data_IF_476202427338
#
_entry.id   IF_476202427338
#
_cell.length_a   1.000
_cell.length_b   1.000
_cell.length_c   1.000
_cell.angle_alpha   90.00
_cell.angle_beta   90.00
_cell.angle_gamma   90.00
#
_symmetry.space_group_name_H-M   'P 1'
#
loop_
_entity.id
_entity.type
_entity.pdbx_description
1 polymer ?
#
# COMPACT_ATOMS: atom_id res chain seq x y z
N UNK A 1 7.45 49.61 -31.19
CA UNK A 1 8.52 48.03 -30.96
C UNK A 1 9.41 48.33 -29.79
N UNK A 2 8.65 47.41 -28.72
CA UNK A 2 9.61 46.97 -27.67
C UNK A 2 10.64 45.81 -27.76
N UNK A 3 12.06 45.91 -27.67
CA UNK A 3 13.12 44.80 -28.32
C UNK A 3 13.07 44.58 -27.00
N UNK A 4 12.63 42.97 -26.11
CA UNK A 4 13.00 42.60 -25.17
C UNK A 4 14.74 41.76 -25.24
N UNK A 5 16.33 42.43 -24.56
CA UNK A 5 17.04 41.94 -23.73
C UNK A 5 17.08 40.58 -23.51
N UNK A 6 17.43 39.13 -23.17
CA UNK A 6 16.93 38.11 -22.53
C UNK A 6 18.44 38.36 -21.38
N UNK A 7 18.23 38.55 -20.00
CA UNK A 7 19.03 38.05 -19.02
C UNK A 7 19.82 36.64 -19.22
N UNK A 8 21.28 36.95 -19.04
CA UNK A 8 22.14 35.68 -18.86
C UNK A 8 22.35 35.60 -17.28
N UNK A 9 21.80 33.86 -17.27
CA UNK A 9 22.13 33.36 -15.61
C UNK A 9 23.36 32.38 -15.67
N UNK A 10 23.82 33.14 -14.77
CA UNK A 10 25.38 31.87 -14.56
C UNK A 10 25.10 31.28 -13.89
N UNK A 11 25.49 29.65 -14.16
CA UNK A 11 25.38 28.53 -13.18
C UNK A 11 26.31 28.85 -12.11
N UNK A 12 25.15 28.54 -10.49
CA UNK A 12 26.19 28.11 -9.40
C UNK A 12 26.83 26.59 -9.22
N UNK A 13 28.08 26.96 -8.09
CA UNK A 13 29.05 26.23 -8.25
C UNK A 13 28.36 24.70 -7.45
N UNK A 14 28.46 23.71 -7.69
CA UNK A 14 27.85 22.23 -7.14
C UNK A 14 29.25 22.57 -5.45
N UNK A 15 28.45 22.26 -4.28
CA UNK A 15 29.12 21.62 -3.09
C UNK A 15 29.58 20.32 -3.35
N UNK A 16 30.83 20.12 -3.05
CA UNK A 16 31.94 19.10 -3.31
C UNK A 16 31.32 18.30 -1.94
N UNK A 17 30.70 16.65 -2.59
CA UNK A 17 30.61 16.03 -1.52
C UNK A 17 32.05 15.28 -0.58
N UNK A 18 32.58 15.68 0.23
CA UNK A 18 33.37 14.99 1.15
C UNK A 18 33.24 13.54 1.50
N UNK A 19 33.81 13.12 1.37
CA UNK A 19 33.73 11.45 1.59
C UNK A 19 34.45 11.01 3.07
N UNK A 20 33.55 10.78 4.02
CA UNK A 20 34.00 10.46 5.95
C UNK A 20 34.28 8.39 5.52
N UNK A 21 35.36 8.13 6.22
CA UNK A 21 35.34 6.39 6.23
C UNK A 21 34.71 5.61 7.43
N UNK A 22 33.84 4.76 6.93
CA UNK A 22 33.11 3.91 8.05
C UNK A 22 34.11 4.22 9.21
N UNK A 23 33.84 4.11 10.35
CA UNK A 23 34.40 3.17 11.58
C UNK A 23 33.29 1.78 11.85
N UNK A 24 34.09 1.02 11.52
CA UNK A 24 33.55 -0.41 11.99
C UNK A 24 34.22 -0.61 13.22
N UNK A 25 32.72 -0.64 14.17
CA UNK A 25 32.86 -1.35 15.76
C UNK A 25 32.06 -2.75 15.37
N UNK A 26 33.32 -3.87 15.81
CA UNK A 26 32.67 -5.25 15.92
C UNK A 26 32.00 -5.08 17.88
N UNK A 27 30.48 -6.10 17.44
CA UNK A 27 30.20 -6.69 19.52
C UNK A 27 31.45 -7.32 19.58
N UNK A 28 31.77 -7.44 20.91
CA UNK A 28 32.32 -8.86 21.46
C UNK A 28 31.50 -9.41 22.44
N UNK A 29 30.84 -10.83 22.21
CA UNK A 29 29.96 -11.45 22.01
C UNK A 29 30.77 -12.11 23.97
N UNK A 30 29.98 -11.90 25.13
CA UNK A 30 30.05 -12.43 26.16
C UNK A 30 29.54 -13.54 26.95
N UNK A 31 30.17 -14.64 26.55
CA UNK A 31 29.13 -16.02 27.12
C UNK A 31 28.95 -15.62 28.67
N UNK A 32 27.84 -15.75 28.85
CA UNK A 32 27.46 -16.22 29.99
C UNK A 32 26.77 -17.56 30.09
N UNK A 33 27.45 -18.65 30.48
CA UNK A 33 26.73 -19.90 30.90
C UNK A 33 25.97 -20.15 31.94
N UNK A 34 24.75 -21.00 31.86
CA UNK A 34 23.78 -21.15 33.06
C UNK A 34 23.55 -22.70 32.92
N UNK A 35 23.42 -23.24 33.80
CA UNK A 35 23.81 -24.94 33.65
C UNK A 35 22.51 -25.59 33.88
N UNK A 36 21.92 -26.49 33.64
CA UNK A 36 21.39 -27.42 33.77
C UNK A 36 19.72 -27.69 34.64
N UNK A 37 18.88 -28.04 33.34
CA UNK A 37 17.81 -28.40 33.98
C UNK A 37 17.22 -30.05 33.11
N UNK A 38 17.66 -31.08 33.81
CA UNK A 38 16.87 -32.17 32.51
C UNK A 38 15.77 -32.25 32.62
N UNK A 39 14.71 -31.61 31.86
CA UNK A 39 13.30 -32.06 31.53
C UNK A 39 13.37 -33.35 30.78
N UNK A 40 13.08 -34.58 31.86
CA UNK A 40 12.43 -35.68 31.13
C UNK A 40 11.44 -35.72 30.19
N UNK A 41 11.83 -35.63 28.99
CA UNK A 41 10.49 -36.23 27.96
C UNK A 41 10.57 -37.77 27.61
N UNK A 42 9.54 -38.71 28.06
CA UNK A 42 9.17 -39.81 27.96
C UNK A 42 8.52 -39.68 26.96
N UNK A 43 8.86 -40.72 25.93
CA UNK A 43 8.69 -40.81 24.38
C UNK A 43 6.80 -40.45 23.93
N UNK A 44 6.63 -40.24 22.80
CA UNK A 44 5.39 -40.62 21.66
C UNK A 44 5.94 -40.19 20.15
N UNK A 45 6.88 -40.90 19.62
CA UNK A 45 6.91 -40.33 18.02
C UNK A 45 6.09 -41.67 17.38
N UNK A 46 4.90 -41.14 17.02
CA UNK A 46 3.82 -40.79 16.11
C UNK A 46 4.44 -40.75 15.09
N UNK A 47 5.26 -40.87 14.47
CA UNK A 47 5.79 -40.50 12.78
C UNK A 47 4.58 -40.83 12.08
N UNK A 48 3.77 -39.28 11.86
CA UNK A 48 2.62 -39.31 10.70
C UNK A 48 4.02 -38.57 9.68
N UNK A 49 4.14 -39.36 9.16
CA UNK A 49 4.80 -38.68 8.00
C UNK A 49 4.04 -38.37 6.61
N UNK A 50 3.63 -37.20 6.81
CA UNK A 50 2.89 -36.25 5.54
C UNK A 50 3.86 -36.25 5.45
N UNK A 51 4.40 -36.86 4.00
CA UNK A 51 5.54 -36.14 2.68
C UNK A 51 5.01 -34.72 2.12
N UNK A 52 5.08 -33.65 3.14
CA UNK A 52 4.80 -32.57 2.24
C UNK A 52 5.41 -32.43 0.96
N UNK A 53 5.05 -33.27 -0.37
CA UNK A 53 5.49 -32.71 -1.71
C UNK A 53 5.65 -31.47 -1.38
N UNK A 54 6.58 -30.40 -1.04
CA UNK A 54 6.91 -29.36 -2.37
C UNK A 54 7.04 -29.39 -3.56
N UNK A 55 6.08 -29.69 -4.21
CA UNK A 55 6.32 -29.05 -5.57
C UNK A 55 6.50 -28.13 -5.97
N UNK A 56 7.90 -27.67 -6.22
CA UNK A 56 8.34 -26.30 -6.79
C UNK A 56 8.03 -26.11 -7.90
N UNK A 57 6.72 -25.34 -8.11
CA UNK A 57 5.77 -24.72 -9.25
C UNK A 57 6.75 -23.66 -9.76
N UNK A 58 8.06 -24.18 -10.23
CA UNK A 58 8.94 -23.12 -10.21
C UNK A 58 9.95 -23.20 -10.85
N UNK A 59 10.22 -24.57 -11.67
CA UNK A 59 11.21 -25.58 -12.27
C UNK A 59 11.17 -25.18 -13.50
N UNK A 60 10.54 -24.76 -14.06
CA UNK A 60 10.68 -24.08 -15.66
C UNK A 60 12.19 -23.39 -15.65
N UNK A 61 12.58 -23.35 -16.96
CA UNK A 61 13.78 -22.48 -17.28
C UNK A 61 14.02 -21.32 -17.55
N UNK A 62 12.48 -20.96 -17.55
CA UNK A 62 12.03 -19.29 -17.62
C UNK A 62 11.40 -18.47 -16.38
N UNK A 63 11.15 -19.56 -15.08
CA UNK A 63 10.84 -18.73 -13.97
C UNK A 63 9.26 -19.28 -13.69
N UNK A 64 8.96 -18.28 -12.67
CA UNK A 64 7.21 -18.25 -12.27
C UNK A 64 6.71 -17.50 -13.24
N UNK A 65 5.54 -18.64 -13.86
CA UNK A 65 4.66 -17.61 -15.05
C UNK A 65 4.04 -16.41 -14.36
N UNK A 66 3.76 -16.35 -13.00
CA UNK A 66 3.19 -15.02 -12.42
C UNK A 66 4.14 -14.17 -12.23
N UNK A 67 5.64 -13.76 -12.42
CA UNK A 67 6.14 -12.80 -12.59
C UNK A 67 5.97 -12.28 -14.11
N UNK A 68 5.68 -12.95 -14.92
CA UNK A 68 5.80 -12.39 -16.08
C UNK A 68 4.63 -11.64 -16.90
N UNK A 69 3.89 -12.64 -16.48
CA UNK A 69 2.00 -12.08 -16.50
C UNK A 69 1.83 -10.38 -16.17
N UNK A 70 2.34 -9.49 -17.06
CA UNK A 70 2.01 -8.25 -16.64
C UNK A 70 0.55 -7.94 -17.36
N UNK A 71 -0.10 -6.67 -16.47
CA UNK A 71 -1.04 -6.24 -16.43
C UNK A 71 -2.25 -6.87 -17.72
N UNK A 72 -1.85 -5.97 -19.17
CA UNK A 72 -2.41 -6.19 -20.17
C UNK A 72 -2.16 -7.79 -20.60
N UNK A 73 -1.28 -8.47 -19.96
CA UNK A 73 -1.46 -9.78 -20.41
C UNK A 73 -1.87 -10.78 -20.10
N UNK A 74 -2.60 -10.65 -19.04
CA UNK A 74 -3.63 -11.48 -18.43
C UNK A 74 -4.84 -12.01 -19.30
N UNK A 75 -5.30 -12.92 -19.19
CA UNK A 75 -6.53 -13.67 -19.70
C UNK A 75 -7.61 -13.22 -18.51
N UNK A 76 -8.61 -12.34 -18.29
CA UNK A 76 -9.77 -11.63 -17.76
C UNK A 76 -10.64 -12.64 -17.86
N UNK A 77 -11.34 -12.64 -16.24
CA UNK A 77 -12.11 -13.57 -16.39
C UNK A 77 -13.67 -12.98 -16.33
N UNK A 78 -14.91 -13.16 -17.17
CA UNK A 78 -15.93 -12.95 -17.58
C UNK A 78 -16.33 -12.15 -16.67
N UNK A 79 -16.91 -12.99 -15.25
CA UNK A 79 -16.97 -12.36 -14.16
C UNK A 79 -16.74 -10.82 -13.70
N UNK A 80 -15.88 -10.51 -13.58
CA UNK A 80 -14.86 -9.14 -13.28
C UNK A 80 -15.29 -8.39 -14.94
N UNK A 81 -14.98 -8.54 -15.87
CA UNK A 81 -15.56 -7.73 -17.09
C UNK A 81 -16.94 -7.19 -16.80
N UNK A 82 -18.09 -8.27 -16.16
CA UNK A 82 -19.14 -8.09 -15.56
C UNK A 82 -19.98 -6.96 -14.58
N UNK A 83 -18.61 -6.98 -13.34
CA UNK A 83 -18.45 -6.53 -12.24
C UNK A 83 -18.39 -5.09 -12.75
N UNK A 84 -17.04 -4.84 -13.05
CA UNK A 84 -16.13 -4.02 -13.68
C UNK A 84 -17.75 -2.90 -14.74
N UNK A 85 -18.12 -3.69 -15.54
CA UNK A 85 -19.26 -3.20 -16.37
C UNK A 85 -20.72 -2.35 -15.62
N UNK A 86 -20.75 -2.94 -14.45
CA UNK A 86 -21.97 -2.55 -13.40
C UNK A 86 -21.90 -1.60 -12.32
N UNK A 87 -20.00 -1.25 -12.12
CA UNK A 87 -19.54 -0.10 -11.22
C UNK A 87 -19.67 1.01 -11.81
N UNK A 88 -18.65 0.89 -12.92
CA UNK A 88 -18.07 2.00 -13.96
C UNK A 88 -18.69 2.65 -15.00
N UNK A 89 -20.36 1.78 -15.26
CA UNK A 89 -21.13 2.00 -16.14
C UNK A 89 -20.48 2.29 -17.99
N UNK A 90 -19.22 1.53 -17.89
CA UNK A 90 -18.82 1.19 -19.34
C UNK A 90 -18.43 0.14 -19.83
N UNK A 91 -19.09 0.14 -21.12
CA UNK A 91 -18.59 -1.61 -21.97
C UNK A 91 -17.88 -2.09 -22.00
N UNK A 92 -17.00 -2.43 -21.00
CA UNK A 92 -15.79 -3.36 -21.37
C UNK A 92 -16.05 -4.31 -22.48
N UNK A 93 -17.31 -5.06 -22.14
CA UNK A 93 -17.44 -5.97 -23.01
C UNK A 93 -17.92 -6.28 -24.86
N UNK A 94 -18.37 -4.65 -25.30
CA UNK A 94 -18.17 -4.57 -26.61
C UNK A 94 -16.82 -4.66 -27.09
N UNK A 95 -15.69 -4.07 -26.23
CA UNK A 95 -14.24 -4.48 -27.15
C UNK A 95 -13.69 -5.83 -27.33
N UNK A 96 -12.65 -5.87 -28.56
CA UNK A 96 -11.86 -7.05 -28.88
C UNK A 96 -11.71 -7.60 -27.66
N UNK A 97 -11.59 -9.30 -27.68
CA UNK A 97 -10.85 -10.09 -26.30
C UNK A 97 -9.69 -9.63 -26.45
N UNK A 98 -8.49 -9.01 -27.51
CA UNK A 98 -7.27 -8.73 -27.20
C UNK A 98 -7.27 -7.21 -26.26
N UNK A 99 -7.79 -6.48 -26.65
CA UNK A 99 -7.91 -5.11 -26.03
C UNK A 99 -9.17 -4.76 -24.38
N UNK A 100 -9.88 -6.06 -24.44
CA UNK A 100 -10.53 -5.98 -23.47
C UNK A 100 -9.52 -6.01 -21.86
N UNK A 101 -8.36 -6.60 -21.91
CA UNK A 101 -7.24 -6.42 -20.54
C UNK A 101 -6.88 -4.88 -20.24
N UNK A 102 -6.52 -4.59 -21.44
CA UNK A 102 -6.11 -2.96 -21.40
C UNK A 102 -7.34 -1.84 -20.98
N UNK A 103 -8.67 -1.88 -21.42
CA UNK A 103 -9.30 -1.42 -20.83
C UNK A 103 -9.83 -1.48 -19.24
N UNK A 104 -9.81 -3.02 -19.22
CA UNK A 104 -10.10 -3.41 -17.57
C UNK A 104 -9.12 -2.45 -16.73
N UNK A 105 -7.60 -2.67 -17.24
CA UNK A 105 -6.70 -1.79 -16.13
C UNK A 105 -6.98 -0.85 -16.26
N UNK A 106 -7.52 0.03 -17.14
CA UNK A 106 -7.60 1.44 -17.49
C UNK A 106 -8.85 2.00 -15.86
N UNK A 107 -9.96 1.11 -16.34
CA UNK A 107 -10.68 1.44 -15.10
C UNK A 107 -10.19 0.63 -14.08
N UNK A 108 -9.62 0.09 -13.59
CA UNK A 108 -9.04 0.37 -12.29
C UNK A 108 -8.37 0.94 -11.70
N UNK A 109 -7.22 1.63 -12.56
CA UNK A 109 -6.31 2.53 -12.24
C UNK A 109 -7.52 3.94 -12.44
N UNK A 110 -8.00 3.85 -12.73
CA UNK A 110 -9.31 5.71 -13.01
C UNK A 110 -9.83 5.52 -11.64
N UNK A 111 -10.41 3.95 -11.23
CA UNK A 111 -11.07 4.29 -10.01
C UNK A 111 -10.44 4.18 -8.77
N UNK A 112 -9.43 4.07 -8.96
CA UNK A 112 -8.19 4.18 -8.28
C UNK A 112 -7.60 6.09 -7.87
N UNK A 113 -7.21 6.47 -8.92
CA UNK A 113 -7.24 7.60 -8.98
C UNK A 113 -8.21 8.46 -8.42
N UNK A 114 -9.87 7.84 -8.31
CA UNK A 114 -11.20 9.02 -7.71
C UNK A 114 -11.21 8.30 -6.31
N UNK A 115 -10.65 7.16 -6.10
CA UNK A 115 -10.50 7.05 -4.70
C UNK A 115 -9.99 7.53 -3.62
N UNK A 116 -8.53 7.48 -4.40
CA UNK A 116 -7.33 8.43 -4.07
C UNK A 116 -7.53 10.07 -4.32
N UNK A 117 -8.13 10.37 -5.00
CA UNK A 117 -8.52 11.62 -4.91
C UNK A 117 -9.17 12.21 -3.43
N UNK A 118 -10.42 11.25 -3.42
CA UNK A 118 -11.40 11.46 -2.42
C UNK A 118 -10.67 11.82 -1.11
N UNK A 119 -9.96 10.44 -0.97
CA UNK A 119 -8.82 10.51 0.21
C UNK A 119 -8.04 11.64 0.49
N UNK A 120 -7.89 12.04 -0.44
CA UNK A 120 -6.50 13.26 0.06
C UNK A 120 -7.50 14.75 -0.18
N UNK A 121 -8.91 14.82 -0.61
CA UNK A 121 -9.98 15.48 0.16
C UNK A 121 -10.09 15.52 1.65
N UNK A 122 -10.22 14.26 1.98
CA UNK A 122 -10.82 13.99 3.73
C UNK A 122 -9.72 14.12 4.39
N UNK A 123 -8.67 13.24 4.42
CA UNK A 123 -7.00 13.25 5.17
C UNK A 123 -6.58 14.56 4.52
N UNK A 124 -6.23 15.56 5.71
CA UNK A 124 -5.18 16.48 5.38
C UNK A 124 -3.91 16.26 5.87
N UNK A 125 -3.41 14.96 6.17
CA UNK A 125 -2.28 14.42 6.44
C UNK A 125 -2.10 13.33 5.23
N UNK A 126 -2.64 12.97 4.64
CA UNK A 126 -2.52 12.00 3.56
C UNK A 126 -1.50 12.41 2.33
N UNK A 127 -1.86 13.63 1.93
CA UNK A 127 -0.61 14.28 0.76
C UNK A 127 0.52 14.52 1.29
N UNK A 128 1.14 14.49 2.59
CA UNK A 128 2.60 14.58 3.01
C UNK A 128 3.49 13.01 3.37
N UNK A 129 1.95 12.20 4.14
CA UNK A 129 2.66 10.84 4.10
C UNK A 129 2.82 10.06 2.62
N UNK A 130 1.96 10.37 2.30
CA UNK A 130 2.17 9.79 0.53
C UNK A 130 3.58 10.16 -0.26
N UNK A 131 3.99 11.20 0.37
CA UNK A 131 5.50 12.25 -0.06
C UNK A 131 6.43 11.51 0.42
N UNK A 132 5.95 10.40 1.50
CA UNK A 132 7.05 10.33 3.14
C UNK A 132 7.43 11.50 3.55
N UNK A 133 6.92 12.64 3.42
CA UNK A 133 7.23 14.02 4.34
C UNK A 133 6.40 14.44 5.53
N UNK A 134 6.75 14.91 6.42
CA UNK A 134 6.36 14.91 7.47
C UNK A 134 4.70 15.70 7.64
N UNK A 135 3.90 15.83 8.25
CA UNK A 135 2.67 16.72 8.09
C UNK A 135 2.58 18.18 8.75
N UNK A 136 1.98 19.06 8.15
CA UNK A 136 2.43 20.71 8.81
C UNK A 136 1.74 20.27 9.98
N UNK A 137 2.10 21.08 11.19
CA UNK A 137 1.15 21.11 12.55
C UNK A 137 0.03 21.59 12.31
N UNK A 138 -0.73 22.60 11.30
CA UNK A 138 -2.24 22.65 10.98
C UNK A 138 -3.00 21.57 10.60
N UNK A 139 -2.11 21.10 9.42
CA UNK A 139 -3.22 19.40 9.11
C UNK A 139 -3.04 18.90 10.12
N UNK A 140 -2.32 18.47 11.04
CA UNK A 140 -2.08 17.58 12.45
C UNK A 140 -3.44 18.07 13.10
N UNK A 141 -3.64 19.58 13.68
CA UNK A 141 -4.74 19.78 14.65
C UNK A 141 -6.11 19.89 13.22
N UNK A 142 -5.79 19.83 12.31
CA UNK A 142 -7.22 20.12 11.76
C UNK A 142 -7.72 18.83 11.55
N UNK A 143 -6.72 17.25 11.60
CA UNK A 143 -7.25 16.08 11.57
C UNK A 143 -7.59 15.54 12.83
N UNK A 144 -7.56 16.32 14.01
CA UNK A 144 -7.47 16.20 15.31
C UNK A 144 -8.62 16.35 15.56
N UNK A 145 -9.32 17.73 15.11
CA UNK A 145 -10.56 18.25 15.34
C UNK A 145 -12.12 17.88 14.93
N UNK A 146 -11.37 17.59 13.47
CA UNK A 146 -12.38 16.43 12.48
C UNK A 146 -12.79 14.79 12.99
N UNK A 147 -11.78 14.42 14.30
CA UNK A 147 -11.86 13.05 14.69
C UNK A 147 -12.59 13.09 16.04
N UNK A 148 -12.19 14.15 16.79
CA UNK A 148 -13.00 14.94 17.78
C UNK A 148 -14.44 15.09 17.33
N UNK A 149 -14.81 15.82 16.23
CA UNK A 149 -16.10 16.32 16.23
C UNK A 149 -16.99 15.15 15.21
N UNK A 150 -16.01 13.81 15.07
CA UNK A 150 -17.22 12.48 14.31
C UNK A 150 -17.47 11.69 15.61
N UNK A 151 -16.28 11.85 16.47
CA UNK A 151 -16.63 11.07 17.65
C UNK A 151 -17.57 11.69 18.44
N UNK A 152 -18.24 12.90 18.87
CA UNK A 152 -18.88 13.45 19.38
C UNK A 152 -20.36 13.29 18.93
N UNK A 153 -20.79 13.40 16.96
CA UNK A 153 -21.42 13.26 16.59
C UNK A 153 -22.06 11.90 16.76
N UNK A 154 -21.01 10.84 16.48
CA UNK A 154 -21.43 9.28 16.78
C UNK A 154 -21.79 9.18 18.39
N UNK A 155 -21.72 10.05 19.42
CA UNK A 155 -22.13 10.05 20.79
C UNK A 155 -23.30 10.59 20.54
N UNK A 156 -23.67 11.91 20.13
CA UNK A 156 -25.10 12.42 19.89
C UNK A 156 -25.98 11.65 19.09
N UNK A 157 -25.88 10.64 18.27
CA UNK A 157 -26.79 9.91 17.33
C UNK A 157 -27.25 8.81 18.32
N UNK A 158 -26.04 7.93 19.43
CA UNK A 158 -26.69 7.24 20.23
C UNK A 158 -27.56 7.57 21.47
N UNK A 159 -27.66 8.95 22.22
CA UNK A 159 -28.35 9.65 22.74
C UNK A 159 -29.61 10.11 22.37
N UNK A 160 -29.79 10.20 20.70
CA UNK A 160 -30.95 10.69 20.27
C UNK A 160 -32.13 9.45 20.11
N UNK A 161 -31.80 8.00 20.15
CA UNK A 161 -32.66 7.10 19.98
C UNK A 161 -33.24 6.77 21.21
N UNK A 162 -32.69 6.87 22.46
CA UNK A 162 -33.28 6.66 23.74
C UNK A 162 -34.29 7.56 24.62
N UNK A 163 -34.60 8.69 23.52
CA UNK A 163 -35.84 9.37 24.03
C UNK A 163 -36.94 8.05 24.15
N UNK A 164 -37.73 7.76 25.19
CA UNK A 164 -38.60 7.17 26.19
C UNK A 164 -39.93 7.83 25.04
N UNK A 165 -40.34 7.08 24.45
CA UNK A 165 -42.13 8.00 24.34
C UNK A 165 -42.94 7.94 25.52
N UNK A 166 -42.72 8.67 26.40
CA UNK A 166 -44.01 9.01 27.10
C UNK A 166 -45.32 9.14 26.52
N UNK A 167 -45.94 8.42 25.93
CA UNK A 167 -47.27 8.32 25.63
C UNK A 167 -48.13 7.91 27.14
#
# INVERSE_FOLDING_TARGET
MMTYRPLQTKPLPFPLFRSQPLISLQPYLTLLVFDNFPMSYTASAKQIGDKVNMSYAGNSKVGFPNIYEDSNQKNIKKSEIDEMTRHSGENVKGFMPKDQPGEVNRLYEEKFKRERADALKNDPTLAATLNNNKPSKGAIIDKEIEEEERAMLEKKKGKGMTGESHY
#
